data_IF_849054980456
#
_entry.id   IF_849054980456
#
_cell.length_a   1.000
_cell.length_b   1.000
_cell.length_c   1.000
_cell.angle_alpha   90.00
_cell.angle_beta   90.00
_cell.angle_gamma   90.00
#
_symmetry.space_group_name_H-M   'P 1'
#
loop_
_entity.id
_entity.type
_entity.pdbx_description
1 polymer ?
#
# COMPACT_ATOMS: atom_id res chain seq x y z
N UNK A 1 -2.78 -11.18 7.12
CA UNK A 1 -2.65 -10.45 6.55
C UNK A 1 -1.87 -10.58 5.37
N UNK A 2 -0.34 -10.98 5.89
CA UNK A 2 1.00 -11.34 4.81
C UNK A 2 0.20 -12.42 4.33
N UNK A 3 0.10 -13.11 4.46
CA UNK A 3 -0.84 -14.30 3.64
C UNK A 3 -1.54 -13.83 2.52
N UNK A 4 -2.31 -13.33 2.72
CA UNK A 4 -3.41 -13.19 2.20
C UNK A 4 -2.63 -11.68 0.45
N UNK A 5 -2.01 -10.85 1.24
CA UNK A 5 -0.93 -10.16 0.04
C UNK A 5 -0.08 -11.51 -0.81
N UNK A 6 0.49 -12.31 -0.28
CA UNK A 6 0.76 -13.15 -0.85
C UNK A 6 0.30 -14.01 -2.01
N UNK A 7 -1.23 -14.64 -1.39
CA UNK A 7 -2.68 -14.94 -2.29
C UNK A 7 -2.73 -14.64 -3.38
N UNK A 8 -2.95 -13.12 -3.34
CA UNK A 8 -3.61 -12.06 -4.11
C UNK A 8 -2.46 -11.68 -5.27
N UNK A 9 -0.93 -11.94 -4.91
CA UNK A 9 -0.03 -11.04 -5.60
C UNK A 9 0.53 -12.57 -6.63
N UNK A 10 -0.05 -13.74 -6.09
CA UNK A 10 0.42 -15.15 -7.22
C UNK A 10 -0.73 -15.92 -7.71
N UNK A 11 -2.15 -15.05 -7.22
CA UNK A 11 -3.23 -15.34 -8.02
C UNK A 11 -3.55 -14.48 -9.33
N UNK A 12 -2.78 -13.39 -8.87
CA UNK A 12 -3.29 -11.86 -10.38
C UNK A 12 -2.02 -11.78 -10.30
N UNK A 13 -1.01 -11.97 -10.40
CA UNK A 13 0.50 -11.85 -10.95
C UNK A 13 0.81 -10.27 -10.97
N UNK A 14 0.69 -10.28 -10.10
CA UNK A 14 1.17 -8.76 -9.13
C UNK A 14 2.58 -8.65 -9.40
N UNK A 15 3.12 -7.81 -9.19
CA UNK A 15 4.88 -7.07 -8.99
C UNK A 15 4.47 -6.69 -7.45
N UNK A 16 5.75 -6.41 -7.18
CA UNK A 16 5.83 -5.55 -5.77
C UNK A 16 5.30 -4.02 -5.53
N UNK A 17 5.79 -3.59 -6.82
CA UNK A 17 5.19 -2.79 -7.27
C UNK A 17 3.50 -2.11 -7.42
N UNK A 18 2.92 -3.00 -7.84
CA UNK A 18 1.76 -3.49 -8.00
C UNK A 18 0.91 -3.25 -6.85
N UNK A 19 1.27 -4.62 -5.91
CA UNK A 19 0.69 -5.03 -4.88
C UNK A 19 1.00 -3.70 -3.71
N UNK A 20 2.25 -2.80 -3.55
CA UNK A 20 2.36 -1.60 -3.30
C UNK A 20 1.27 -0.90 -3.31
N UNK A 21 1.05 -0.43 -5.17
CA UNK A 21 -0.20 0.67 -4.82
C UNK A 21 -1.73 0.37 -4.73
N UNK A 22 -1.72 -1.41 -4.67
CA UNK A 22 -2.99 -1.72 -4.28
C UNK A 22 -3.23 -1.41 -2.53
N UNK A 23 -1.94 -1.60 -2.17
CA UNK A 23 -2.42 -0.86 -0.39
C UNK A 23 -2.47 0.21 -0.26
N UNK A 24 -1.56 1.22 -0.92
CA UNK A 24 -1.34 2.46 -0.93
C UNK A 24 -3.04 3.09 -1.50
N UNK A 25 -4.07 2.37 -2.40
CA UNK A 25 -5.06 3.13 -2.75
C UNK A 25 -6.13 2.77 -1.63
N UNK A 26 -6.08 1.50 -0.68
CA UNK A 26 -6.72 0.95 -0.13
C UNK A 26 -7.96 1.96 1.43
N UNK A 27 -6.43 3.33 1.18
CA UNK A 27 -6.28 4.33 1.80
C UNK A 27 -7.59 4.96 1.88
N UNK A 28 -7.79 5.26 0.71
CA UNK A 28 -9.06 5.86 0.23
C UNK A 28 -10.45 5.61 0.51
N UNK A 29 -10.71 4.22 0.83
CA UNK A 29 -11.89 3.27 1.63
C UNK A 29 -11.78 3.56 2.72
N UNK A 30 -11.12 3.65 3.53
CA UNK A 30 -11.00 3.43 5.31
C UNK A 30 -12.23 4.63 5.35
N UNK A 31 -12.90 4.29 6.14
CA UNK A 31 -14.06 4.95 7.20
C UNK A 31 -13.08 5.94 8.69
N UNK A 32 -12.29 6.46 8.08
CA UNK A 32 -11.27 7.74 8.90
C UNK A 32 -11.69 8.84 8.25
N UNK A 33 -11.46 9.88 9.67
CA UNK A 33 -11.11 11.29 8.74
C UNK A 33 -10.28 11.56 7.91
N UNK A 34 -10.38 12.78 7.20
CA UNK A 34 -8.95 13.23 5.92
C UNK A 34 -7.76 13.17 6.89
N UNK A 35 -7.81 13.63 7.71
CA UNK A 35 -6.46 13.92 8.84
C UNK A 35 -5.66 12.55 8.87
N UNK A 36 -6.14 11.45 9.19
CA UNK A 36 -6.01 10.32 8.84
C UNK A 36 -5.27 9.65 7.70
N UNK A 37 -6.23 9.89 6.92
CA UNK A 37 -6.14 9.56 5.73
C UNK A 37 -5.39 9.87 5.41
N UNK A 38 -4.56 11.55 5.57
CA UNK A 38 -3.82 12.29 5.24
C UNK A 38 -2.29 11.65 5.83
N UNK A 39 -2.64 11.46 6.76
CA UNK A 39 -1.28 10.10 7.66
C UNK A 39 -0.66 9.32 7.09
N UNK A 40 -1.96 8.25 6.92
CA UNK A 40 -1.66 7.42 6.33
C UNK A 40 -0.72 7.14 4.84
N UNK A 41 -1.35 8.20 3.89
CA UNK A 41 -0.80 8.98 2.35
C UNK A 41 0.69 8.54 2.76
N UNK A 42 0.94 9.50 3.58
CA UNK A 42 2.55 10.43 3.89
C UNK A 42 3.03 9.12 4.61
N UNK A 43 2.51 7.88 5.09
CA UNK A 43 3.62 6.73 5.67
C UNK A 43 3.91 5.74 4.28
N UNK A 44 2.86 5.56 3.49
CA UNK A 44 3.08 5.05 1.83
C UNK A 44 3.98 5.82 1.13
N UNK A 45 4.17 7.72 1.21
CA UNK A 45 5.18 7.84 0.38
C UNK A 45 6.69 8.00 0.62
N UNK A 46 7.07 7.68 2.34
CA UNK A 46 8.18 7.28 2.76
C UNK A 46 8.43 6.23 2.36
N UNK A 47 7.49 5.49 2.74
CA UNK A 47 8.20 3.88 2.65
C UNK A 47 8.58 3.68 0.89
N UNK A 48 7.75 4.29 0.07
CA UNK A 48 8.38 4.42 -1.36
C UNK A 48 9.31 5.05 -1.65
N UNK A 49 9.75 6.37 -0.76
CA UNK A 49 11.27 7.13 -1.17
C UNK A 49 12.59 6.00 -0.54
N UNK A 50 11.79 5.02 0.55
CA UNK A 50 13.39 4.76 1.27
C UNK A 50 13.58 3.43 0.68
N UNK A 51 12.74 2.94 -0.60
CA UNK A 51 12.58 1.66 -1.70
C UNK A 51 13.42 2.48 -2.62
N UNK A 52 13.51 3.66 -2.79
CA UNK A 52 14.14 4.26 -4.33
C UNK A 52 16.17 4.56 -3.76
N UNK A 53 16.08 4.40 -2.31
CA UNK A 53 17.29 4.49 -2.19
C UNK A 53 18.20 3.61 -1.65
N UNK A 54 17.62 2.33 -1.77
CA UNK A 54 17.77 0.75 -1.17
C UNK A 54 18.20 -0.07 -2.38
#
# INVERSE_FOLDING_TARGET
LSNEYYLVASTFGLSKTELFRLAQGAVEFVFADDEVKKSLRAVFERAAAERLTS
#
